data_IF_033767309902
#
_entry.id   IF_033767309902
#
_cell.length_a   1.000
_cell.length_b   1.000
_cell.length_c   1.000
_cell.angle_alpha   90.00
_cell.angle_beta   90.00
_cell.angle_gamma   90.00
#
_symmetry.space_group_name_H-M   'P 1'
#
loop_
_entity.id
_entity.type
_entity.pdbx_description
1 polymer ?
#
# COMPACT_ATOMS: atom_id res chain seq x y z
N UNK A 1 10.96 22.26 -43.48
CA UNK A 1 10.01 22.85 -43.20
C UNK A 1 9.47 22.97 -41.79
N UNK A 2 9.77 24.07 -41.49
CA UNK A 2 9.27 24.01 -39.50
C UNK A 2 7.82 24.30 -38.91
N UNK A 3 7.05 23.42 -38.77
CA UNK A 3 5.67 24.06 -37.83
C UNK A 3 6.06 23.74 -36.14
N UNK A 4 5.54 24.86 -35.87
CA UNK A 4 6.04 25.22 -34.51
C UNK A 4 4.26 25.16 -34.00
N UNK A 5 4.02 24.11 -33.17
CA UNK A 5 2.41 23.79 -32.53
C UNK A 5 2.38 24.44 -31.52
N UNK A 6 1.89 25.92 -31.50
CA UNK A 6 2.20 26.75 -30.11
C UNK A 6 0.68 26.31 -29.13
N UNK A 7 1.26 25.07 -27.80
CA UNK A 7 0.46 25.16 -26.85
C UNK A 7 -0.52 25.88 -25.90
N UNK A 8 -1.53 26.43 -26.13
CA UNK A 8 -1.99 27.59 -24.90
C UNK A 8 -2.66 26.68 -23.67
N UNK A 9 -2.04 27.44 -22.26
CA UNK A 9 -2.53 27.07 -21.05
C UNK A 9 -3.51 28.40 -20.76
N UNK A 10 -4.92 27.25 -20.56
CA UNK A 10 -5.71 27.48 -19.83
C UNK A 10 -5.56 27.78 -18.79
N UNK A 11 -5.60 28.99 -17.46
CA UNK A 11 -5.99 29.44 -16.10
C UNK A 11 -6.90 29.46 -15.87
N UNK A 12 -7.63 28.69 -14.73
CA UNK A 12 -8.74 28.70 -14.39
C UNK A 12 -8.81 28.82 -12.94
N UNK A 13 -8.76 29.62 -12.05
CA UNK A 13 -8.92 30.40 -10.91
C UNK A 13 -10.13 30.23 -10.12
N UNK A 14 -10.89 29.73 -9.86
CA UNK A 14 -12.06 29.69 -8.69
C UNK A 14 -11.82 30.14 -7.39
N UNK A 15 -12.38 31.54 -6.95
CA UNK A 15 -11.95 31.68 -5.86
C UNK A 15 -13.72 31.37 -5.22
N UNK A 16 -14.14 30.99 -3.93
CA UNK A 16 -14.95 30.76 -2.86
C UNK A 16 -15.09 31.37 -1.91
N UNK A 17 -15.77 32.28 -2.10
CA UNK A 17 -15.94 32.69 -0.69
C UNK A 17 -16.42 31.91 0.43
N UNK A 18 -16.33 32.71 1.52
CA UNK A 18 -16.50 31.44 2.55
C UNK A 18 -17.51 32.81 3.17
N UNK A 19 -18.84 32.65 3.48
CA UNK A 19 -20.07 33.11 4.35
C UNK A 19 -20.16 33.00 5.35
N UNK A 20 -19.61 33.52 6.81
CA UNK A 20 -20.19 33.32 8.25
C UNK A 20 -21.96 34.08 8.45
N UNK A 21 -22.23 33.20 9.04
CA UNK A 21 -23.49 33.78 9.89
C UNK A 21 -23.25 33.41 11.07
N UNK A 22 -23.36 34.18 12.09
CA UNK A 22 -23.46 34.11 14.01
C UNK A 22 -24.76 34.23 14.26
N UNK A 23 -25.40 34.21 15.42
CA UNK A 23 -26.27 34.57 16.41
C UNK A 23 -27.33 33.63 16.24
N UNK A 24 -27.69 32.84 17.66
CA UNK A 24 -28.19 34.08 18.80
C UNK A 24 -28.97 32.17 19.54
N UNK A 25 -28.08 32.87 21.47
CA UNK A 25 -28.87 31.93 22.25
C UNK A 25 -29.94 32.74 22.18
N UNK A 26 -30.80 31.69 23.15
CA UNK A 26 -31.37 32.80 24.43
C UNK A 26 -31.29 31.45 25.81
N UNK A 27 -31.13 32.06 26.48
CA UNK A 27 -31.29 31.58 28.06
C UNK A 27 -32.65 31.50 28.37
N UNK A 28 -32.79 30.34 29.11
CA UNK A 28 -34.15 30.50 30.28
C UNK A 28 -33.31 29.65 31.61
N UNK A 29 -34.17 30.11 32.44
CA UNK A 29 -33.73 29.72 34.05
C UNK A 29 -34.82 28.93 34.32
N UNK A 30 -33.87 28.56 35.38
CA UNK A 30 -34.63 27.30 36.47
C UNK A 30 -36.00 27.62 37.01
N UNK A 31 -36.42 26.82 38.14
CA UNK A 31 -35.71 26.09 39.63
C UNK A 31 -36.20 24.57 39.72
N UNK A 32 -34.82 23.85 40.54
CA UNK A 32 -34.80 23.33 41.20
C UNK A 32 -36.07 22.33 42.26
N UNK A 33 -35.62 20.85 42.43
CA UNK A 33 -36.37 20.52 43.76
C UNK A 33 -35.37 18.92 43.99
N UNK A 34 -34.63 18.86 44.75
CA UNK A 34 -33.73 17.61 45.33
C UNK A 34 -34.86 16.39 45.98
N UNK A 35 -34.17 15.30 45.14
CA UNK A 35 -34.04 14.14 46.87
C UNK A 35 -33.03 13.08 46.32
N UNK A 36 -32.57 12.66 46.88
CA UNK A 36 -31.23 11.72 46.88
C UNK A 36 -31.60 10.60 46.63
N UNK A 37 -30.65 10.37 45.95
CA UNK A 37 -30.47 8.42 45.43
C UNK A 37 -29.27 8.09 45.31
N UNK A 38 -29.32 7.41 46.07
CA UNK A 38 -28.13 6.34 46.52
C UNK A 38 -27.02 5.95 45.78
N UNK A 39 -25.67 5.99 45.85
CA UNK A 39 -24.77 5.42 45.36
C UNK A 39 -24.72 4.11 44.32
N UNK A 40 -24.44 4.27 43.32
CA UNK A 40 -23.81 2.68 42.41
C UNK A 40 -22.73 2.50 42.00
N UNK A 41 -21.55 2.35 42.36
CA UNK A 41 -20.35 2.45 42.33
C UNK A 41 -20.46 1.37 40.98
N UNK A 42 -21.01 1.62 40.02
CA UNK A 42 -20.44 0.96 38.81
C UNK A 42 -19.25 1.22 38.24
N UNK A 43 -18.75 0.95 39.02
CA UNK A 43 -16.92 0.95 38.30
C UNK A 43 -17.10 0.21 36.53
N UNK A 44 -17.08 1.67 36.05
CA UNK A 44 -16.77 1.69 34.23
C UNK A 44 -15.20 0.95 34.20
N UNK A 45 -15.16 -0.06 34.10
CA UNK A 45 -14.09 -1.02 33.50
C UNK A 45 -13.83 -0.62 32.21
N UNK A 46 -13.15 0.54 32.15
CA UNK A 46 -12.81 0.59 30.44
C UNK A 46 -11.28 -0.42 30.21
N UNK A 47 -11.81 -1.38 29.38
CA UNK A 47 -10.44 -2.05 28.69
C UNK A 47 -9.52 -0.70 28.79
N UNK A 48 -8.50 -1.51 29.43
CA UNK A 48 -7.09 -0.48 29.05
C UNK A 48 -6.70 -1.77 28.08
N UNK A 49 -6.81 -1.47 26.60
CA UNK A 49 -6.36 -2.16 25.68
C UNK A 49 -4.97 -1.75 25.84
N UNK A 50 -3.89 -1.94 25.76
CA UNK A 50 -2.60 -1.94 26.03
C UNK A 50 -2.76 -1.03 23.92
N UNK A 51 -2.44 0.33 23.92
CA UNK A 51 -2.02 1.08 23.00
C UNK A 51 -1.04 0.37 22.07
N UNK A 52 -1.70 -0.33 21.35
CA UNK A 52 -0.70 -0.83 20.26
C UNK A 52 0.16 0.19 19.83
N UNK A 53 1.47 -0.58 19.65
CA UNK A 53 2.82 0.49 19.30
C UNK A 53 2.80 0.63 17.98
N UNK A 54 2.29 -0.12 17.04
CA UNK A 54 1.65 0.09 15.71
C UNK A 54 0.37 0.97 15.76
N UNK A 55 0.47 2.06 14.50
CA UNK A 55 -0.06 3.07 13.93
C UNK A 55 -1.19 2.26 13.03
N UNK A 56 -2.25 2.90 12.97
CA UNK A 56 -3.22 2.74 11.49
C UNK A 56 -2.11 2.49 10.45
N UNK A 57 -1.55 3.48 10.46
CA UNK A 57 -0.51 3.47 8.46
C UNK A 57 0.25 2.12 8.83
N UNK A 58 1.42 1.81 9.81
CA UNK A 58 1.60 0.42 10.14
C UNK A 58 0.92 -0.49 9.21
N UNK A 59 -0.21 -0.49 9.72
CA UNK A 59 -1.30 -2.03 9.81
C UNK A 59 -1.48 -1.64 8.16
N UNK A 60 -1.82 -0.79 8.14
CA UNK A 60 -2.61 -0.24 6.42
C UNK A 60 -1.44 -0.62 5.32
N UNK A 61 -0.44 -0.23 5.81
CA UNK A 61 1.32 -0.54 4.92
C UNK A 61 1.60 -2.11 4.79
N UNK A 62 1.41 -2.74 5.71
CA UNK A 62 1.69 -3.94 5.88
C UNK A 62 0.87 -5.22 5.31
N UNK A 63 -0.24 -5.03 5.63
CA UNK A 63 -1.90 -5.62 4.76
C UNK A 63 -1.52 -5.33 3.26
N UNK A 64 -1.50 -4.23 2.84
CA UNK A 64 -1.44 -3.79 1.44
C UNK A 64 -0.03 -4.21 0.57
N UNK A 65 1.34 -4.35 1.75
CA UNK A 65 2.67 -4.62 1.06
C UNK A 65 2.37 -6.25 1.16
N UNK A 66 1.26 -7.10 1.64
CA UNK A 66 1.10 -8.91 2.03
C UNK A 66 0.09 -8.99 0.64
N UNK A 67 -0.73 -8.12 0.63
CA UNK A 67 -1.45 -8.42 -0.99
C UNK A 67 -0.71 -8.26 -2.24
N UNK A 68 0.09 -7.31 -1.96
CA UNK A 68 0.93 -6.86 -3.40
C UNK A 68 1.69 -7.99 -3.64
N UNK A 69 2.61 -8.58 -2.70
CA UNK A 69 3.19 -9.47 -2.89
C UNK A 69 3.04 -10.73 -3.48
N UNK A 70 1.84 -10.84 -2.99
CA UNK A 70 1.30 -12.52 -3.17
C UNK A 70 0.61 -12.34 -4.48
N UNK A 71 0.22 -11.42 -5.12
CA UNK A 71 -0.32 -10.68 -6.66
C UNK A 71 1.17 -11.00 -7.51
N UNK A 72 1.78 -10.24 -6.73
CA UNK A 72 3.53 -10.40 -8.21
C UNK A 72 4.13 -12.03 -7.86
N UNK A 73 4.35 -12.59 -6.80
CA UNK A 73 5.03 -14.15 -6.29
C UNK A 73 4.58 -14.97 -7.80
N UNK A 74 3.10 -15.10 -7.93
CA UNK A 74 2.66 -16.41 -9.43
C UNK A 74 3.57 -15.66 -10.64
N UNK A 75 3.80 -14.23 -11.26
CA UNK A 75 4.60 -13.75 -11.96
C UNK A 75 5.94 -14.33 -11.83
N UNK A 76 6.64 -14.24 -11.15
CA UNK A 76 7.85 -14.61 -11.04
C UNK A 76 7.60 -16.01 -11.01
N UNK A 77 7.35 -16.83 -10.26
CA UNK A 77 7.02 -17.90 -10.75
C UNK A 77 7.04 -18.89 -12.14
N UNK A 78 6.38 -18.39 -12.90
CA UNK A 78 6.18 -18.90 -14.32
C UNK A 78 7.30 -18.18 -15.08
N UNK A 79 8.46 -17.59 -14.61
CA UNK A 79 9.42 -17.04 -15.54
C UNK A 79 10.36 -18.46 -16.01
N UNK A 80 11.08 -19.56 -15.28
CA UNK A 80 11.35 -20.68 -15.83
C UNK A 80 10.80 -21.24 -16.54
N UNK A 81 9.49 -21.46 -16.91
CA UNK A 81 8.69 -22.20 -17.98
C UNK A 81 8.17 -21.25 -18.88
N UNK A 82 8.41 -20.50 -19.06
CA UNK A 82 7.91 -19.41 -20.05
C UNK A 82 9.04 -18.38 -20.81
N UNK A 83 9.98 -18.46 -20.41
CA UNK A 83 11.44 -17.93 -21.03
C UNK A 83 12.77 -18.98 -20.52
N UNK A 84 13.54 -19.01 -21.58
CA UNK A 84 14.77 -19.66 -21.91
C UNK A 84 16.10 -18.64 -21.33
N UNK A 85 15.82 -17.44 -20.96
CA UNK A 85 16.51 -16.20 -20.86
C UNK A 85 16.95 -16.30 -19.57
N UNK A 86 18.48 -16.01 -19.55
CA UNK A 86 19.02 -16.90 -18.38
C UNK A 86 18.81 -15.59 -17.18
N UNK A 87 19.40 -14.59 -18.35
CA UNK A 87 18.96 -13.10 -17.05
C UNK A 87 17.47 -13.23 -16.51
N UNK A 88 16.98 -13.00 -17.47
CA UNK A 88 15.21 -13.22 -16.69
C UNK A 88 15.08 -14.16 -15.65
N UNK A 89 15.68 -15.24 -15.72
CA UNK A 89 15.59 -16.33 -14.91
C UNK A 89 16.16 -16.07 -13.51
N UNK A 90 17.20 -15.39 -13.62
CA UNK A 90 18.54 -14.71 -12.41
C UNK A 90 17.53 -13.85 -12.09
N UNK A 91 17.05 -13.15 -12.98
CA UNK A 91 16.53 -12.06 -12.15
C UNK A 91 15.15 -12.32 -11.33
N UNK A 92 13.90 -12.94 -12.04
CA UNK A 92 12.86 -13.58 -11.34
C UNK A 92 13.12 -14.29 -10.23
N UNK A 93 14.44 -15.24 -10.20
CA UNK A 93 14.84 -16.09 -9.06
C UNK A 93 14.92 -15.38 -7.48
N UNK A 94 16.12 -13.92 -8.21
CA UNK A 94 16.86 -13.39 -7.24
C UNK A 94 15.43 -12.43 -6.14
N UNK A 95 14.76 -11.58 -7.14
CA UNK A 95 13.34 -11.17 -7.11
C UNK A 95 12.09 -11.95 -5.80
N UNK A 96 11.94 -13.16 -6.53
CA UNK A 96 11.20 -13.94 -5.86
C UNK A 96 11.44 -14.09 -4.56
N UNK A 97 12.85 -14.53 -4.58
CA UNK A 97 13.73 -15.13 -2.75
C UNK A 97 13.45 -13.09 -2.12
N UNK A 98 13.48 -12.19 -2.69
CA UNK A 98 13.30 -11.24 -2.01
C UNK A 98 12.21 -10.87 -1.41
N UNK A 99 10.77 -10.79 -2.59
CA UNK A 99 10.12 -10.36 -2.39
C UNK A 99 9.30 -11.46 -1.20
N UNK A 100 9.68 -12.65 -1.32
CA UNK A 100 9.22 -14.48 -0.26
C UNK A 100 9.85 -13.30 1.18
N UNK A 101 10.63 -13.01 1.62
CA UNK A 101 11.61 -12.80 2.53
C UNK A 101 10.49 -11.24 3.42
N UNK A 102 10.18 -10.36 2.07
CA UNK A 102 9.22 -9.52 2.88
C UNK A 102 7.79 -10.10 2.91
N UNK A 103 7.54 -10.63 2.32
CA UNK A 103 5.97 -11.24 2.67
C UNK A 103 6.09 -11.85 4.02
N UNK A 104 7.15 -12.62 4.10
CA UNK A 104 7.19 -12.84 5.87
C UNK A 104 7.23 -12.57 6.80
N UNK A 105 8.17 -11.45 6.56
CA UNK A 105 8.47 -10.45 8.00
C UNK A 105 7.05 -9.45 7.67
N UNK A 106 6.58 -9.28 6.79
CA UNK A 106 5.40 -8.22 6.98
C UNK A 106 4.24 -9.27 7.57
N UNK A 107 3.80 -10.24 7.27
CA UNK A 107 2.82 -11.14 7.83
C UNK A 107 3.67 -11.31 9.02
N UNK A 108 4.47 -11.63 9.72
CA UNK A 108 4.73 -11.84 10.97
C UNK A 108 4.83 -10.20 11.85
N UNK A 109 4.68 -9.12 10.96
CA UNK A 109 4.52 -7.76 11.82
C UNK A 109 2.96 -7.70 11.76
N UNK A 110 2.41 -8.30 11.27
CA UNK A 110 0.88 -8.25 11.36
C UNK A 110 0.53 -8.80 12.38
N UNK A 111 1.17 -9.93 12.57
CA UNK A 111 0.69 -10.73 13.95
C UNK A 111 0.76 -10.13 14.87
N UNK A 112 2.17 -9.23 15.18
CA UNK A 112 2.42 -8.59 16.17
C UNK A 112 1.93 -7.48 16.62
N UNK A 113 1.39 -7.39 15.61
CA UNK A 113 0.14 -6.00 15.78
C UNK A 113 -1.21 -6.12 16.49
N UNK A 114 -1.55 -7.66 16.65
CA UNK A 114 -2.83 -7.98 16.91
C UNK A 114 -3.62 -7.25 15.58
N UNK A 115 -3.63 -7.54 14.50
CA UNK A 115 -4.23 -7.07 13.38
C UNK A 115 -4.80 -8.15 12.86
N UNK A 116 -6.59 -7.82 12.65
CA UNK A 116 -7.14 -9.03 12.05
C UNK A 116 -6.69 -10.19 10.84
N UNK A 117 -6.86 -11.47 11.42
CA UNK A 117 -6.25 -12.34 10.02
C UNK A 117 -6.83 -12.10 8.80
N UNK A 118 -7.58 -11.39 7.91
CA UNK A 118 -8.68 -11.10 7.05
C UNK A 118 -7.95 -9.66 6.56
N UNK A 119 -7.31 -10.19 5.37
CA UNK A 119 -6.54 -8.63 4.65
C UNK A 119 -7.68 -8.11 3.50
N UNK A 120 -8.20 -6.59 4.05
CA UNK A 120 -9.14 -5.92 3.43
C UNK A 120 -8.68 -5.36 2.27
N UNK A 121 -7.31 -5.54 1.57
CA UNK A 121 -7.05 -6.13 0.12
C UNK A 121 -7.32 -6.85 -0.59
N UNK A 122 -7.96 -8.23 -0.22
CA UNK A 122 -7.81 -9.53 -0.32
C UNK A 122 -9.34 -9.42 -1.72
N UNK A 123 -8.75 -9.71 -2.87
CA UNK A 123 -9.93 -9.47 -4.09
C UNK A 123 -9.96 -8.01 -4.33
N UNK A 124 -9.37 -7.07 -4.15
CA UNK A 124 -9.07 -5.72 -4.51
C UNK A 124 -8.03 -5.74 -5.49
N UNK A 125 -8.68 -5.56 -7.29
CA UNK A 125 -7.42 -4.41 -7.98
C UNK A 125 -7.12 -3.45 -7.53
N UNK A 126 -5.62 -3.26 -7.01
CA UNK A 126 -5.15 -2.11 -6.87
C UNK A 126 -3.45 -1.63 -7.69
N UNK A 127 -3.45 -0.45 -7.93
CA UNK A 127 -2.30 0.00 -8.61
C UNK A 127 -0.85 -0.88 -8.45
N UNK A 128 -0.32 -1.24 -9.28
CA UNK A 128 0.81 -2.46 -9.01
C UNK A 128 0.36 -3.86 -8.58
N UNK A 129 -0.68 -4.26 -8.62
CA UNK A 129 -1.17 -5.20 -8.19
C UNK A 129 -1.37 -6.51 -9.74
N UNK A 130 -0.91 -7.40 -9.61
CA UNK A 130 -1.38 -8.39 -11.31
C UNK A 130 -2.61 -8.75 -10.99
N UNK A 131 -3.36 -8.63 -12.13
CA UNK A 131 -5.19 -9.21 -11.90
C UNK A 131 -5.27 -10.58 -12.22
N UNK A 132 -6.26 -11.30 -12.01
CA UNK A 132 -6.57 -13.03 -12.51
C UNK A 132 -6.45 -12.60 -14.43
N UNK A 133 -7.25 -11.66 -14.82
CA UNK A 133 -7.07 -11.39 -16.03
C UNK A 133 -5.71 -11.39 -16.45
N UNK A 134 -4.64 -10.72 -16.23
CA UNK A 134 -3.31 -10.37 -16.51
C UNK A 134 -2.69 -11.98 -16.31
N UNK A 135 -3.05 -12.70 -14.70
CA UNK A 135 -1.76 -13.67 -14.79
C UNK A 135 -2.52 -14.55 -15.69
N UNK A 136 -3.72 -14.87 -16.14
CA UNK A 136 -4.39 -15.69 -17.40
C UNK A 136 -3.39 -15.58 -18.85
N UNK A 137 -3.47 -13.85 -18.68
CA UNK A 137 -2.58 -13.63 -20.16
C UNK A 137 -1.19 -14.06 -20.43
N UNK A 138 -0.53 -13.89 -19.13
CA UNK A 138 0.72 -14.28 -19.16
C UNK A 138 0.80 -15.77 -19.35
N UNK A 139 0.26 -16.61 -18.43
CA UNK A 139 -0.19 -17.86 -18.94
C UNK A 139 -0.25 -18.52 -20.20
N UNK A 140 -1.09 -18.00 -21.45
CA UNK A 140 -1.19 -18.33 -22.68
C UNK A 140 0.20 -17.50 -23.31
N UNK A 141 1.26 -17.05 -22.93
CA UNK A 141 2.61 -16.32 -23.87
C UNK A 141 3.51 -16.81 -23.45
N UNK A 142 4.54 -16.91 -24.38
CA UNK A 142 6.00 -17.53 -24.01
C UNK A 142 7.48 -16.51 -24.48
N UNK A 143 8.32 -16.80 -24.42
CA UNK A 143 9.84 -16.01 -25.06
C UNK A 143 9.29 -14.33 -24.71
N UNK A 144 9.64 -13.58 -25.74
CA UNK A 144 9.75 -12.39 -25.24
C UNK A 144 8.67 -11.61 -25.66
N UNK A 145 7.12 -12.12 -26.09
CA UNK A 145 6.08 -11.69 -25.80
C UNK A 145 5.73 -12.08 -24.00
N UNK A 146 6.08 -13.21 -23.13
CA UNK A 146 5.85 -13.18 -21.68
C UNK A 146 7.26 -12.50 -21.08
N UNK A 147 8.56 -11.87 -21.59
CA UNK A 147 8.76 -11.09 -20.59
C UNK A 147 8.75 -9.19 -20.86
N UNK A 148 8.26 -9.62 -22.12
CA UNK A 148 7.84 -7.69 -22.10
C UNK A 148 6.36 -7.72 -21.15
N UNK A 149 5.78 -8.50 -21.00
CA UNK A 149 4.38 -8.47 -19.95
C UNK A 149 4.71 -8.12 -18.57
N UNK A 150 5.64 -9.55 -18.58
CA UNK A 150 6.64 -10.15 -17.26
C UNK A 150 6.63 -8.51 -16.47
N UNK A 151 7.99 -8.17 -18.18
CA UNK A 151 8.47 -6.58 -17.68
C UNK A 151 7.69 -5.56 -16.81
N UNK A 152 6.34 -5.58 -17.81
CA UNK A 152 5.28 -4.41 -17.11
C UNK A 152 4.69 -4.65 -16.08
N UNK A 153 4.19 -5.65 -15.48
CA UNK A 153 3.87 -5.75 -14.36
C UNK A 153 4.84 -5.46 -13.24
N UNK A 154 5.97 -6.63 -13.26
CA UNK A 154 7.07 -6.19 -12.45
C UNK A 154 7.06 -4.42 -12.24
N UNK A 155 7.35 -4.07 -13.37
CA UNK A 155 7.75 -2.43 -13.00
C UNK A 155 6.31 -1.46 -12.42
N UNK A 156 5.51 -2.06 -12.93
CA UNK A 156 4.65 -1.23 -12.07
C UNK A 156 3.98 -1.55 -10.79
N UNK A 157 4.40 -3.10 -10.13
CA UNK A 157 4.25 -3.48 -9.04
C UNK A 157 6.05 -2.54 -7.91
N UNK A 158 7.21 -2.89 -8.51
CA UNK A 158 8.28 -1.61 -8.06
C UNK A 158 7.95 -0.66 -7.92
N UNK A 159 7.38 0.07 -8.73
CA UNK A 159 7.16 1.56 -8.78
C UNK A 159 5.69 2.25 -7.52
N UNK A 160 4.94 0.74 -7.47
CA UNK A 160 4.19 1.32 -6.38
C UNK A 160 4.37 0.68 -5.16
N UNK A 161 5.52 -0.34 -5.14
CA UNK A 161 5.83 -0.48 -3.87
C UNK A 161 7.10 0.45 -2.72
N UNK A 162 7.80 1.03 -3.71
CA UNK A 162 9.14 2.17 -3.19
C UNK A 162 7.86 3.36 -3.27
N UNK A 163 6.64 3.68 -4.01
CA UNK A 163 6.04 4.78 -3.46
C UNK A 163 5.13 4.63 -2.14
N UNK A 164 4.31 3.33 -2.06
CA UNK A 164 3.59 3.13 -0.68
C UNK A 164 4.88 3.02 0.11
N UNK A 165 6.00 2.44 0.54
CA UNK A 165 7.09 1.99 1.31
C UNK A 165 7.48 3.86 1.71
N UNK A 166 7.60 4.54 0.64
CA UNK A 166 7.93 5.83 1.11
C UNK A 166 6.98 6.80 1.90
N UNK A 167 5.54 6.49 1.53
CA UNK A 167 3.86 7.20 2.32
C UNK A 167 4.53 6.42 4.33
N UNK A 168 5.04 4.90 4.03
CA UNK A 168 5.54 4.49 4.88
C UNK A 168 5.98 5.02 6.27
N UNK A 169 7.22 5.46 5.33
CA UNK A 169 8.17 5.82 6.01
C UNK A 169 8.48 7.07 6.95
N UNK A 170 7.22 7.69 6.24
CA UNK A 170 7.10 9.34 6.78
C UNK A 170 5.83 9.71 7.84
N UNK A 171 4.72 8.36 7.66
CA UNK A 171 4.09 8.34 8.65
C UNK A 171 3.24 7.02 9.69
N UNK A 172 4.49 6.08 9.49
CA UNK A 172 4.37 4.84 10.15
C UNK A 172 5.37 5.22 11.60
N UNK A 173 4.62 4.59 12.57
CA UNK A 173 5.47 4.82 13.95
C UNK A 173 5.89 3.60 14.38
N UNK A 174 6.03 2.39 13.96
CA UNK A 174 6.32 1.45 14.56
C UNK A 174 7.75 1.19 13.94
N UNK A 175 9.21 0.99 14.35
CA UNK A 175 10.20 1.03 13.73
C UNK A 175 10.63 -0.08 12.99
N UNK A 176 10.54 -1.26 13.50
CA UNK A 176 10.15 -2.36 12.47
C UNK A 176 9.37 -2.11 11.48
N UNK A 177 8.25 -1.80 11.45
CA UNK A 177 7.73 -1.45 10.12
C UNK A 177 8.32 -0.53 9.22
N UNK A 178 8.47 0.48 9.38
CA UNK A 178 9.53 1.66 9.14
C UNK A 178 10.69 1.58 8.64
N UNK A 179 11.44 0.04 9.35
CA UNK A 179 12.94 0.01 8.84
C UNK A 179 12.51 -1.29 7.31
N UNK A 180 11.53 -1.93 7.67
CA UNK A 180 11.09 -2.52 6.35
C UNK A 180 10.36 -1.87 5.37
N UNK A 181 9.95 -0.86 5.16
CA UNK A 181 9.72 0.21 3.98
C UNK A 181 10.79 0.94 3.53
N UNK A 182 11.99 1.29 4.55
CA UNK A 182 12.69 1.84 4.34
C UNK A 182 13.73 0.74 2.73
N UNK A 183 13.67 -0.33 3.37
CA UNK A 183 14.48 -1.26 2.75
C UNK A 183 13.66 -2.16 1.56
N UNK A 184 12.31 -2.20 1.30
CA UNK A 184 11.76 -2.74 0.43
C UNK A 184 12.02 -1.00 -0.91
N UNK A 185 12.02 -0.15 -0.23
CA UNK A 185 12.10 1.44 -0.97
C UNK A 185 13.25 1.65 -1.59
N UNK A 186 14.64 1.32 -0.70
CA UNK A 186 16.24 0.83 -1.43
C UNK A 186 16.40 -0.30 -2.31
N UNK A 187 15.52 -1.71 -2.26
CA UNK A 187 15.92 -2.65 -3.45
C UNK A 187 14.54 -2.70 -4.39
N UNK A 188 13.59 -1.87 -4.22
CA UNK A 188 12.54 -1.84 -5.49
C UNK A 188 13.86 -0.73 -6.84
N UNK A 189 13.97 0.48 -5.86
CA UNK A 189 14.75 1.43 -6.81
C UNK A 189 16.06 0.64 -7.59
N UNK A 190 16.47 -0.33 -6.90
CA UNK A 190 17.76 -1.50 -7.34
C UNK A 190 16.93 -2.35 -8.45
N UNK A 191 16.38 -2.84 -8.58
CA UNK A 191 15.28 -3.67 -9.06
C UNK A 191 15.22 -3.00 -10.04
N UNK A 192 14.40 -1.87 -9.92
CA UNK A 192 14.04 -1.06 -11.07
C UNK A 192 15.07 -1.08 -12.23
N UNK A 193 16.24 -0.02 -11.72
CA UNK A 193 17.55 -0.19 -12.70
C UNK A 193 17.88 -1.43 -13.20
N UNK A 194 17.67 -2.60 -13.13
CA UNK A 194 18.19 -3.99 -13.09
C UNK A 194 17.30 -4.72 -14.30
N UNK A 195 15.65 -3.87 -13.92
CA UNK A 195 14.75 -4.57 -14.82
C UNK A 195 15.14 -3.74 -16.26
N UNK A 196 15.34 -2.38 -16.29
CA UNK A 196 15.75 -1.40 -17.30
C UNK A 196 16.33 -1.97 -18.45
N UNK A 197 17.91 -2.88 -17.37
CA UNK A 197 18.81 -3.29 -18.27
C UNK A 197 18.14 -4.76 -19.31
N UNK A 198 17.13 -5.38 -18.79
CA UNK A 198 16.82 -6.66 -18.98
C UNK A 198 15.93 -6.53 -19.99
N UNK A 199 15.29 -4.93 -20.22
CA UNK A 199 14.60 -4.66 -21.41
C UNK A 199 14.62 -3.52 -22.51
N UNK A 200 16.27 -3.57 -22.31
CA UNK A 200 16.66 -2.58 -23.32
C UNK A 200 17.22 -3.73 -24.85
#
# INVERSE_FOLDING_TARGET
MRTLVSASISLFLAALLVTACATGSPTTTAPSTAAPSTAGLAGSVSPSGSASLFSPTDIAWLQLTVAMNERLLPVLDMVPGRTTDPAWQTFAARLGTAHRADLSTARRLLAESGAPATNPHEGHDMPGMVTEQELTTLRSVTGVAFERLAGQHVRAHLQQAVRIAAAEQRNGAYPATTALAAEVARAGDAELTRLDRLTL
#
